data_IF_965355450258
#
_entry.id   IF_965355450258
#
_cell.length_a   1.000
_cell.length_b   1.000
_cell.length_c   1.000
_cell.angle_alpha   90.00
_cell.angle_beta   90.00
_cell.angle_gamma   90.00
#
_symmetry.space_group_name_H-M   'P 1'
#
loop_
_entity.id
_entity.type
_entity.pdbx_description
1 polymer ?
#
# COMPACT_ATOMS: atom_id res chain seq x y z
N UNK A 1 22.23 24.87 -2.28
CA UNK A 1 20.53 25.41 -2.85
C UNK A 1 20.03 26.07 -1.71
N UNK A 2 19.25 27.23 -2.02
CA UNK A 2 18.83 27.59 -0.74
C UNK A 2 17.56 27.11 0.18
N UNK A 3 17.60 27.18 1.23
CA UNK A 3 16.08 26.51 1.52
C UNK A 3 14.71 27.17 1.30
N UNK A 4 15.14 28.27 0.72
CA UNK A 4 13.14 28.76 0.33
C UNK A 4 13.11 28.02 -0.62
N UNK A 5 13.83 27.42 -2.19
CA UNK A 5 13.79 26.51 -3.03
C UNK A 5 12.80 24.75 -2.05
N UNK A 6 13.63 24.71 -1.16
CA UNK A 6 12.85 23.52 -0.36
C UNK A 6 11.39 23.43 -0.09
N UNK A 7 11.00 24.90 0.56
CA UNK A 7 10.22 25.57 0.98
C UNK A 7 8.63 25.78 -0.42
N UNK A 8 9.30 26.27 -1.71
CA UNK A 8 8.93 25.99 -2.34
C UNK A 8 8.00 25.05 -3.13
N UNK A 9 9.05 23.86 -2.91
CA UNK A 9 8.30 22.71 -3.54
C UNK A 9 7.03 21.98 -2.60
N UNK A 10 6.98 22.68 -1.19
CA UNK A 10 6.21 22.11 -0.52
C UNK A 10 4.66 22.89 -0.73
N UNK A 11 5.03 23.84 -2.19
CA UNK A 11 3.24 24.90 -2.22
C UNK A 11 3.34 24.47 -3.66
N UNK A 12 4.11 23.71 -3.99
CA UNK A 12 3.69 22.91 -5.84
C UNK A 12 2.22 22.39 -5.36
N UNK A 13 1.54 22.73 -6.84
CA UNK A 13 -0.05 22.62 -6.53
C UNK A 13 -0.47 22.12 -7.95
N UNK A 14 -0.07 20.40 -8.06
CA UNK A 14 -0.24 19.88 -9.52
C UNK A 14 -2.10 19.96 -9.90
N UNK A 15 -2.61 20.34 -8.93
CA UNK A 15 -4.02 19.68 -9.22
C UNK A 15 -5.34 20.36 -10.00
N UNK A 16 -5.51 19.88 -10.90
CA UNK A 16 -6.57 20.49 -11.90
C UNK A 16 -7.66 21.72 -11.49
N UNK A 17 -7.31 22.77 -11.66
CA UNK A 17 -8.40 23.64 -11.15
C UNK A 17 -10.18 23.43 -11.80
N UNK A 18 -9.75 22.82 -13.29
CA UNK A 18 -11.31 22.48 -13.33
C UNK A 18 -11.99 21.36 -12.87
N UNK A 19 -11.05 20.41 -11.98
CA UNK A 19 -11.44 19.86 -11.19
C UNK A 19 -12.12 20.54 -9.87
N UNK A 20 -11.57 21.09 -9.14
CA UNK A 20 -11.76 21.77 -8.05
C UNK A 20 -12.85 22.43 -8.15
N UNK A 21 -13.12 23.49 -9.21
CA UNK A 21 -14.56 23.87 -9.82
C UNK A 21 -15.64 22.84 -9.64
N UNK A 22 -15.45 21.41 -10.61
CA UNK A 22 -16.48 20.89 -10.31
C UNK A 22 -16.97 20.16 -9.33
N UNK A 23 -15.72 20.64 -8.28
CA UNK A 23 -16.36 19.74 -6.43
C UNK A 23 -16.79 20.85 -5.89
N UNK A 24 -16.57 22.33 -6.11
CA UNK A 24 -17.12 22.88 -5.93
C UNK A 24 -18.55 23.28 -6.02
N UNK A 25 -18.81 23.03 -7.52
CA UNK A 25 -19.88 23.30 -8.14
C UNK A 25 -21.01 21.94 -7.63
N UNK A 26 -20.60 21.12 -7.00
CA UNK A 26 -21.12 19.61 -6.73
C UNK A 26 -21.82 19.98 -5.62
N UNK A 27 -21.04 20.65 -4.36
CA UNK A 27 -20.93 21.18 -3.29
C UNK A 27 -21.70 21.88 -3.11
N UNK A 28 -22.01 23.13 -3.73
CA UNK A 28 -22.55 24.02 -4.01
C UNK A 28 -24.35 23.53 -4.23
N UNK A 29 -24.28 22.39 -5.17
CA UNK A 29 -25.24 21.88 -5.54
C UNK A 29 -26.20 21.48 -4.57
N UNK A 30 -25.11 20.63 -3.84
CA UNK A 30 -26.09 19.08 -2.54
C UNK A 30 -26.51 20.68 -1.57
N UNK A 31 -25.75 21.12 -0.99
CA UNK A 31 -26.21 21.69 0.42
C UNK A 31 -26.04 23.48 -0.03
N UNK A 32 -25.92 23.69 -0.77
CA UNK A 32 -26.90 25.36 -1.02
C UNK A 32 -26.87 26.53 -0.13
N UNK A 33 -27.48 27.21 0.56
CA UNK A 33 -27.12 27.96 1.15
C UNK A 33 -26.23 27.19 2.76
N UNK A 34 -25.84 26.22 3.01
CA UNK A 34 -25.01 25.69 3.87
C UNK A 34 -23.73 26.32 3.18
N UNK A 35 -23.26 25.98 1.76
CA UNK A 35 -22.16 26.12 1.21
C UNK A 35 -22.06 27.67 1.14
N UNK A 36 -22.89 28.50 0.62
CA UNK A 36 -22.72 30.12 0.76
C UNK A 36 -22.83 30.53 2.28
N UNK A 37 -22.91 29.84 3.57
CA UNK A 37 -22.70 30.21 5.04
C UNK A 37 -21.50 29.78 5.15
N UNK A 38 -20.50 28.90 4.39
CA UNK A 38 -19.34 28.56 4.84
C UNK A 38 -18.08 29.27 4.00
N UNK A 39 -18.17 29.93 2.71
CA UNK A 39 -17.36 29.88 1.16
C UNK A 39 -18.11 31.50 1.12
N UNK A 40 -18.71 32.02 1.08
CA UNK A 40 -19.77 33.00 0.34
C UNK A 40 -18.98 34.27 0.81
N UNK A 41 -18.10 34.55 1.84
CA UNK A 41 -16.87 35.62 2.09
C UNK A 41 -15.97 35.43 1.28
N UNK A 42 -15.34 34.33 0.98
CA UNK A 42 -14.25 34.09 0.22
C UNK A 42 -14.17 34.27 -1.21
N UNK A 43 -13.47 34.53 -1.98
CA UNK A 43 -13.53 35.01 -3.28
C UNK A 43 -13.39 34.00 -4.40
N UNK A 44 -13.78 33.58 -5.34
CA UNK A 44 -14.30 32.18 -6.18
C UNK A 44 -12.40 31.69 -6.45
N UNK A 45 -11.94 32.64 -6.89
CA UNK A 45 -10.20 32.77 -7.03
C UNK A 45 -9.72 31.78 -5.62
N UNK A 46 -9.68 32.66 -4.80
CA UNK A 46 -8.58 32.06 -3.43
C UNK A 46 -9.55 30.89 -2.98
N UNK A 47 -10.99 30.63 -3.24
CA UNK A 47 -11.54 29.08 -2.99
C UNK A 47 -11.37 28.25 -3.93
N UNK A 48 -10.84 28.28 -5.18
CA UNK A 48 -10.66 27.02 -6.27
C UNK A 48 -9.29 27.20 -5.85
N UNK A 49 -8.61 28.41 -5.29
CA UNK A 49 -6.93 27.71 -5.08
C UNK A 49 -6.92 27.25 -3.62
N UNK A 50 -7.55 26.94 -2.86
CA UNK A 50 -7.41 26.71 -1.54
C UNK A 50 -7.92 25.15 -1.89
N UNK A 51 -9.24 24.80 -2.56
CA UNK A 51 -9.21 23.42 -2.96
C UNK A 51 -8.51 22.79 -3.85
N UNK A 52 -7.50 23.20 -4.58
CA UNK A 52 -6.47 22.86 -5.21
C UNK A 52 -5.31 22.61 -4.59
N UNK A 53 -5.34 23.30 -3.47
CA UNK A 53 -3.95 22.81 -2.11
C UNK A 53 -4.67 21.86 -1.43
N UNK A 54 -5.97 21.58 -0.87
CA UNK A 54 -6.42 20.72 -0.15
C UNK A 54 -6.12 19.43 -1.03
N UNK A 55 -6.89 19.28 -2.06
CA UNK A 55 -7.06 18.03 -3.02
C UNK A 55 -5.91 17.91 -4.06
N UNK A 56 -4.70 18.64 -3.90
CA UNK A 56 -3.51 17.69 -4.27
C UNK A 56 -3.27 16.85 -3.89
N UNK A 57 -2.66 15.90 -4.74
CA UNK A 57 -1.72 14.69 -4.16
C UNK A 57 -3.06 13.37 -4.36
N UNK A 58 -4.31 13.69 -4.29
CA UNK A 58 -5.49 12.93 -4.29
C UNK A 58 -5.35 12.13 -6.05
N UNK A 59 -5.39 10.90 -5.95
CA UNK A 59 -5.92 9.93 -6.79
C UNK A 59 -7.36 10.03 -7.31
N UNK A 60 -7.47 9.90 -9.01
CA UNK A 60 -8.98 10.22 -9.54
C UNK A 60 -10.32 9.23 -8.37
N UNK A 61 -9.28 7.99 -8.10
CA UNK A 61 -10.31 6.93 -7.26
C UNK A 61 -10.80 7.14 -5.92
N UNK A 62 -10.22 8.28 -5.46
CA UNK A 62 -10.45 8.81 -3.97
C UNK A 62 -10.80 9.68 -4.17
N UNK A 63 -10.56 10.73 -5.21
CA UNK A 63 -11.99 11.60 -5.72
C UNK A 63 -13.13 11.28 -5.13
N UNK A 64 -13.47 10.06 -6.52
CA UNK A 64 -14.66 9.66 -6.57
C UNK A 64 -15.67 9.30 -5.68
N UNK A 65 -14.80 8.32 -4.47
CA UNK A 65 -15.02 7.88 -3.19
C UNK A 65 -15.91 9.53 -2.54
N UNK A 66 -15.54 10.26 -2.44
CA UNK A 66 -15.23 11.46 -1.74
C UNK A 66 -16.25 12.14 -2.05
N UNK A 67 -16.80 12.34 -3.45
CA UNK A 67 -17.98 12.13 -4.19
C UNK A 67 -19.19 11.57 -3.59
N UNK A 68 -18.88 9.66 -3.50
CA UNK A 68 -19.90 9.37 -3.48
C UNK A 68 -20.51 9.45 -2.04
N UNK A 69 -19.07 9.43 -0.85
CA UNK A 69 -20.03 10.01 0.20
C UNK A 69 -20.85 10.80 0.17
N UNK A 70 -20.16 12.30 -0.14
CA UNK A 70 -20.78 13.40 -0.21
C UNK A 70 -22.49 13.21 -0.44
N UNK A 71 -23.02 12.65 -1.29
CA UNK A 71 -24.02 12.61 -1.58
C UNK A 71 -24.77 11.87 -0.01
N UNK A 72 -24.72 10.79 0.40
CA UNK A 72 -24.90 10.10 1.89
C UNK A 72 -25.16 11.17 3.37
N UNK A 73 -24.20 12.69 3.03
CA UNK A 73 -24.19 13.62 4.13
C UNK A 73 -25.24 14.36 4.16
N UNK A 74 -25.07 14.70 5.23
CA UNK A 74 -26.70 15.98 5.93
C UNK A 74 -25.88 17.16 5.89
N UNK A 75 -24.69 17.30 5.88
CA UNK A 75 -24.20 18.90 6.37
C UNK A 75 -22.80 18.90 5.27
N UNK A 76 -22.90 20.35 5.26
CA UNK A 76 -21.59 20.70 3.87
C UNK A 76 -20.58 20.46 4.96
N UNK A 77 -19.58 19.94 3.99
CA UNK A 77 -17.95 18.92 4.78
C UNK A 77 -17.09 20.27 4.58
N UNK A 78 -16.16 20.98 5.09
CA UNK A 78 -15.54 21.99 5.30
C UNK A 78 -14.04 20.56 3.95
N UNK A 79 -13.43 21.79 3.64
CA UNK A 79 -12.99 20.83 2.31
C UNK A 79 -11.28 20.10 3.04
N UNK A 80 -11.07 20.60 4.32
CA UNK A 80 -10.30 19.00 5.07
C UNK A 80 -11.09 18.21 5.20
N UNK A 81 -12.16 17.88 5.92
CA UNK A 81 -13.26 17.14 5.91
C UNK A 81 -13.71 16.30 4.86
N UNK A 82 -13.63 16.91 3.23
CA UNK A 82 -13.74 16.27 2.23
C UNK A 82 -12.89 15.51 1.82
N UNK A 83 -11.28 16.36 2.07
CA UNK A 83 -9.84 15.20 1.55
C UNK A 83 -10.19 13.94 2.55
N UNK A 84 -10.45 14.29 4.16
CA UNK A 84 -10.49 12.77 4.98
C UNK A 84 -11.14 11.80 3.96
N UNK A 85 -12.62 12.10 3.48
CA UNK A 85 -13.15 11.20 3.28
C UNK A 85 -12.90 10.29 1.87
N UNK A 86 -12.30 11.78 1.49
CA UNK A 86 -11.73 10.85 -0.34
C UNK A 86 -10.57 9.81 0.17
N UNK A 87 -9.06 10.43 1.28
CA UNK A 87 -7.94 9.59 1.59
C UNK A 87 -9.29 8.73 2.57
N UNK A 88 -10.04 7.85 2.38
CA UNK A 88 -10.61 6.70 3.04
C UNK A 88 -9.38 5.96 3.52
N UNK A 89 -9.27 5.33 4.40
CA UNK A 89 -9.05 4.30 5.72
C UNK A 89 -9.67 2.86 4.75
N UNK A 90 -10.75 3.23 3.94
CA UNK A 90 -11.76 1.89 3.86
C UNK A 90 -11.42 0.81 3.15
N UNK A 91 -9.89 0.91 2.31
CA UNK A 91 -9.29 -0.04 1.52
C UNK A 91 -8.45 -0.75 2.51
N UNK A 92 -8.16 -0.38 3.59
CA UNK A 92 -7.22 -1.27 4.28
C UNK A 92 -8.48 -2.06 5.27
N UNK A 93 -7.92 -2.88 5.81
CA UNK A 93 -8.59 -3.89 7.01
C UNK A 93 -8.70 -3.12 8.03
N UNK A 94 -9.26 -2.55 9.59
CA UNK A 94 -8.92 -2.32 10.27
C UNK A 94 -7.71 -3.63 11.37
N UNK A 95 -7.49 -2.82 12.28
CA UNK A 95 -6.64 -3.97 12.97
C UNK A 95 -7.13 -4.90 13.73
N UNK A 96 -8.48 -4.78 14.35
CA UNK A 96 -9.69 -5.55 14.85
C UNK A 96 -10.09 -6.43 13.34
N UNK A 97 -10.34 -6.22 12.37
CA UNK A 97 -10.79 -6.91 11.18
C UNK A 97 -9.56 -8.08 11.28
N UNK A 98 -8.45 -7.48 10.52
CA UNK A 98 -7.31 -8.29 10.38
C UNK A 98 -6.95 -9.31 11.44
N UNK A 99 -7.00 -9.12 12.64
CA UNK A 99 -6.81 -9.71 13.50
C UNK A 99 -7.64 -11.27 13.88
N UNK A 100 -9.10 -10.94 13.64
CA UNK A 100 -10.40 -12.01 13.37
C UNK A 100 -9.98 -12.89 12.02
N UNK A 101 -9.37 -11.73 10.78
CA UNK A 101 -9.34 -12.58 9.94
C UNK A 101 -8.23 -13.50 9.63
N UNK A 102 -7.30 -13.04 10.45
CA UNK A 102 -6.06 -13.99 11.20
C UNK A 102 -6.14 -15.03 11.54
N UNK A 103 -7.38 -14.73 12.86
CA UNK A 103 -7.40 -15.89 13.62
C UNK A 103 -8.19 -17.18 12.62
N UNK A 104 -9.44 -16.84 11.97
CA UNK A 104 -10.10 -17.71 10.94
C UNK A 104 -9.31 -18.51 9.95
N UNK A 105 -8.27 -17.97 9.54
CA UNK A 105 -7.00 -18.30 9.02
C UNK A 105 -6.16 -19.19 9.12
N UNK A 106 -5.83 -19.07 10.58
CA UNK A 106 -5.06 -20.06 11.73
C UNK A 106 -5.93 -21.36 11.92
N UNK A 107 -7.22 -21.10 12.03
CA UNK A 107 -8.00 -22.66 12.28
C UNK A 107 -8.75 -22.97 10.52
N UNK A 108 -8.40 -22.05 9.69
CA UNK A 108 -8.87 -22.51 8.30
C UNK A 108 -8.48 -21.90 7.24
N UNK A 109 -7.12 -22.48 6.31
CA UNK A 109 -6.27 -22.17 5.74
C UNK A 109 -7.16 -21.92 4.26
N UNK A 110 -8.15 -22.13 4.15
CA UNK A 110 -9.47 -21.74 2.86
C UNK A 110 -9.57 -20.67 2.96
N UNK A 111 -9.98 -19.61 4.32
CA UNK A 111 -10.20 -18.29 4.36
C UNK A 111 -9.44 -17.38 3.79
N UNK A 112 -9.81 -16.37 3.44
CA UNK A 112 -8.83 -14.99 2.69
C UNK A 112 -8.28 -14.12 3.77
N UNK A 113 -7.15 -13.98 3.51
CA UNK A 113 -6.37 -13.00 4.12
C UNK A 113 -5.45 -11.68 3.45
N UNK A 114 -5.44 -11.00 4.07
CA UNK A 114 -4.17 -9.71 3.39
C UNK A 114 -3.02 -10.43 3.59
N UNK A 115 -1.88 -9.89 2.86
CA UNK A 115 -0.43 -9.87 2.81
C UNK A 115 0.17 -9.39 4.20
N UNK A 116 -0.57 -7.74 4.23
CA UNK A 116 -0.03 -7.59 5.58
C UNK A 116 -0.18 -8.56 6.95
N UNK A 117 -1.43 -8.66 7.05
CA UNK A 117 -2.12 -9.37 7.78
C UNK A 117 -1.74 -10.85 8.63
N UNK A 118 -1.40 -11.56 7.35
CA UNK A 118 0.04 -12.72 7.10
C UNK A 118 1.10 -12.36 7.63
N UNK A 119 1.53 -11.72 7.08
CA UNK A 119 2.63 -11.42 7.77
C UNK A 119 2.78 -10.77 9.31
N UNK A 120 2.12 -10.20 9.81
CA UNK A 120 1.97 -9.85 11.14
C UNK A 120 1.17 -10.45 11.95
N UNK A 121 0.71 -11.90 11.18
CA UNK A 121 0.50 -13.09 12.28
C UNK A 121 1.61 -13.90 12.87
N UNK A 122 2.44 -14.14 11.10
CA UNK A 122 3.70 -15.06 10.93
C UNK A 122 4.53 -14.56 12.13
N UNK A 123 4.77 -13.11 12.50
CA UNK A 123 5.54 -12.54 13.42
C UNK A 123 4.90 -12.92 15.11
N UNK A 124 3.90 -12.77 15.18
CA UNK A 124 2.99 -13.00 16.42
C UNK A 124 2.72 -14.27 16.49
N UNK A 125 2.63 -15.43 16.01
CA UNK A 125 2.46 -16.57 16.16
C UNK A 125 3.20 -17.64 16.84
N UNK A 126 4.62 -16.85 16.73
CA UNK A 126 5.83 -17.45 18.63
C UNK A 126 5.01 -16.91 19.93
N UNK A 127 4.61 -15.44 19.62
CA UNK A 127 4.01 -15.07 20.65
C UNK A 127 2.51 -15.56 21.38
N UNK A 128 1.90 -15.97 20.69
CA UNK A 128 0.41 -16.59 20.87
C UNK A 128 0.69 -17.92 21.58
N UNK A 129 2.23 -18.98 21.11
CA UNK A 129 2.10 -20.26 21.74
C UNK A 129 2.62 -19.94 23.32
N UNK A 130 3.54 -18.78 23.25
CA UNK A 130 4.12 -18.57 24.73
C UNK A 130 3.57 -17.76 25.49
N UNK A 131 2.95 -16.56 25.08
CA UNK A 131 2.36 -15.91 26.08
C UNK A 131 0.96 -15.64 26.02
N UNK A 132 0.37 -16.40 24.90
CA UNK A 132 -1.06 -16.36 24.73
C UNK A 132 -1.67 -14.96 24.21
N UNK A 133 -2.90 -15.54 23.64
CA UNK A 133 -3.55 -14.58 22.82
C UNK A 133 -3.67 -12.91 23.06
N UNK A 134 -3.94 -12.58 24.19
CA UNK A 134 -4.16 -11.26 24.37
C UNK A 134 -3.03 -10.42 24.42
N UNK A 135 -1.85 -10.99 24.93
CA UNK A 135 0.10 -10.47 24.40
C UNK A 135 0.21 -10.51 23.16
N UNK A 136 -0.06 -11.94 22.41
CA UNK A 136 -0.43 -11.44 20.77
C UNK A 136 -1.28 -10.68 20.46
N UNK A 137 -2.18 -10.30 20.36
CA UNK A 137 -3.43 -9.13 19.92
C UNK A 137 -3.16 -8.12 20.16
N UNK A 138 -2.52 -7.49 21.19
CA UNK A 138 -2.11 -6.59 21.25
C UNK A 138 -0.25 -6.67 20.52
N UNK A 139 0.58 -6.91 20.55
CA UNK A 139 1.17 -6.80 19.57
C UNK A 139 1.71 -7.04 17.87
N UNK A 140 0.41 -7.68 17.69
CA UNK A 140 -0.47 -7.96 16.34
C UNK A 140 -1.02 -6.49 16.07
N UNK A 141 -1.67 -5.70 16.65
CA UNK A 141 -2.60 -4.50 16.13
C UNK A 141 -1.21 -3.33 16.02
N UNK A 142 -0.06 -3.41 17.14
CA UNK A 142 1.18 -2.79 16.95
C UNK A 142 1.14 -2.78 15.70
N UNK A 143 2.21 -4.23 15.11
CA UNK A 143 2.87 -4.56 14.00
C UNK A 143 1.99 -4.03 12.70
N UNK A 144 0.50 -4.50 12.73
CA UNK A 144 -0.05 -4.24 11.88
C UNK A 144 -0.24 -3.06 11.38
N UNK A 145 -0.62 -2.17 12.39
CA UNK A 145 -0.63 -0.20 12.30
C UNK A 145 0.21 0.06 11.98
N UNK A 146 1.60 -0.20 12.52
CA UNK A 146 3.04 0.36 11.53
C UNK A 146 2.99 -0.31 10.06
N UNK A 147 2.67 -1.41 9.74
CA UNK A 147 2.51 -1.97 8.39
C UNK A 147 1.61 -1.20 7.40
N UNK A 148 0.55 -0.94 8.03
CA UNK A 148 -0.44 0.02 7.43
C UNK A 148 -0.01 1.51 7.09
N UNK A 149 0.66 2.00 8.36
CA UNK A 149 1.35 3.69 7.90
C UNK A 149 2.38 3.47 6.92
N UNK A 150 3.64 2.27 7.17
CA UNK A 150 4.57 1.81 5.76
C UNK A 150 3.79 2.12 4.36
N UNK A 151 2.70 0.97 4.38
CA UNK A 151 1.97 0.98 3.11
C UNK A 151 1.30 2.23 2.17
N UNK A 152 0.72 2.79 3.48
CA UNK A 152 0.25 4.46 2.83
C UNK A 152 1.32 5.07 2.32
N UNK A 153 2.44 5.39 3.49
CA UNK A 153 3.68 6.02 2.79
C UNK A 153 4.12 5.73 1.23
N UNK A 154 3.77 4.43 0.75
CA UNK A 154 4.54 3.97 0.05
C UNK A 154 3.25 3.72 -1.39
N UNK A 155 2.01 4.31 -0.76
CA UNK A 155 0.74 4.33 -1.84
C UNK A 155 0.35 3.25 -2.36
N UNK A 156 0.64 1.90 -1.76
CA UNK A 156 0.35 1.08 -2.35
C UNK A 156 -1.34 0.41 -1.71
N UNK A 157 -2.05 -0.29 -2.81
CA UNK A 157 -3.13 -0.91 -2.33
C UNK A 157 -3.15 -2.46 -1.79
N UNK A 158 -3.92 -2.58 -1.04
CA UNK A 158 -4.16 -3.52 0.06
C UNK A 158 -3.75 -4.80 -0.84
N UNK A 159 -2.93 -5.83 -0.80
CA UNK A 159 -3.48 -7.07 -1.64
C UNK A 159 -3.49 -8.40 -0.58
N UNK A 160 -4.78 -8.85 -1.43
CA UNK A 160 -5.22 -10.52 -0.75
C UNK A 160 -3.76 -11.17 -0.74
N UNK A 161 -3.43 -11.94 0.25
CA UNK A 161 -2.51 -12.68 0.06
C UNK A 161 -2.69 -14.29 -0.78
N UNK A 162 -2.15 -14.51 -1.51
CA UNK A 162 -1.97 -15.93 -2.64
C UNK A 162 -0.96 -16.93 -1.76
N UNK A 163 -1.52 -18.18 -1.30
CA UNK A 163 -0.42 -19.17 -1.14
C UNK A 163 0.35 -19.06 -2.48
N UNK A 164 1.56 -19.22 -2.14
CA UNK A 164 3.03 -19.06 -3.04
C UNK A 164 2.84 -20.64 -3.46
N UNK A 165 2.95 -20.80 -5.00
CA UNK A 165 2.75 -21.88 -5.68
C UNK A 165 3.93 -22.15 -5.70
N UNK A 166 4.60 -23.29 -4.60
CA UNK A 166 5.97 -23.75 -4.70
C UNK A 166 6.20 -24.44 -6.31
N UNK A 167 6.66 -24.11 -7.81
CA UNK A 167 7.11 -24.90 -8.37
C UNK A 167 8.04 -26.28 -7.97
N UNK A 168 7.11 -27.37 -7.86
CA UNK A 168 7.83 -28.33 -7.88
C UNK A 168 9.30 -28.29 -8.72
N UNK A 169 10.05 -28.27 -8.09
CA UNK A 169 11.92 -28.49 -8.96
C UNK A 169 11.38 -29.99 -9.52
N UNK A 170 11.05 -30.50 -10.48
CA UNK A 170 11.04 -32.08 -11.18
C UNK A 170 12.45 -32.01 -11.21
N UNK A 171 13.57 -33.36 -10.34
CA UNK A 171 14.23 -33.61 -10.08
C UNK A 171 14.87 -34.58 -11.48
N UNK A 172 14.78 -34.27 -12.56
CA UNK A 172 15.29 -34.76 -14.26
C UNK A 172 16.50 -35.79 -14.05
N UNK A 173 16.11 -37.22 -13.45
CA UNK A 173 17.34 -38.17 -13.23
C UNK A 173 17.78 -38.45 -14.51
N UNK A 174 17.38 -37.84 -15.55
CA UNK A 174 18.31 -38.07 -16.86
C UNK A 174 19.62 -38.28 -17.00
N UNK A 175 20.28 -39.30 -17.62
CA UNK A 175 21.52 -39.35 -16.94
C UNK A 175 22.35 -38.98 -17.41
N UNK A 176 23.13 -37.34 -17.14
CA UNK A 176 23.54 -36.44 -17.66
C UNK A 176 24.65 -37.40 -18.64
N UNK A 177 24.89 -36.97 -19.32
CA UNK A 177 26.12 -37.19 -20.77
C UNK A 177 27.11 -36.40 -20.22
N UNK A 178 27.98 -36.86 -19.18
CA UNK A 178 28.95 -35.87 -18.99
C UNK A 178 29.75 -35.22 -20.58
N UNK A 179 29.46 -33.96 -20.62
CA UNK A 179 30.37 -33.41 -21.47
C UNK A 179 31.63 -33.83 -21.51
N UNK A 180 32.47 -34.23 -22.62
CA UNK A 180 33.44 -34.61 -23.29
C UNK A 180 34.93 -33.56 -22.96
N UNK A 181 35.36 -33.51 -22.35
CA UNK A 181 36.59 -33.25 -21.58
C UNK A 181 36.89 -32.14 -22.76
N UNK A 182 36.77 -31.01 -22.54
CA UNK A 182 37.31 -29.86 -24.09
C UNK A 182 38.99 -30.43 -24.16
N UNK A 183 39.72 -30.46 -25.49
CA UNK A 183 40.40 -30.99 -25.77
C UNK A 183 42.00 -30.34 -24.92
N UNK A 184 41.82 -29.31 -24.72
CA UNK A 184 42.44 -28.27 -23.88
C UNK A 184 42.99 -28.85 -22.74
N UNK A 185 41.88 -29.32 -22.13
CA UNK A 185 42.28 -29.43 -20.76
C UNK A 185 42.48 -31.17 -20.28
N UNK A 186 42.20 -31.75 -21.50
CA UNK A 186 42.62 -33.00 -21.48
C UNK A 186 44.12 -33.10 -21.98
N UNK A 187 44.86 -32.25 -22.74
CA UNK A 187 46.19 -31.57 -23.29
C UNK A 187 46.91 -31.31 -22.13
N UNK A 188 46.89 -30.57 -21.08
CA UNK A 188 47.24 -30.01 -19.34
C UNK A 188 47.53 -31.53 -18.28
N UNK A 189 46.39 -32.38 -18.78
CA UNK A 189 46.64 -33.51 -18.11
C UNK A 189 47.51 -34.68 -18.50
N UNK A 190 47.79 -34.73 -19.47
CA UNK A 190 48.62 -35.50 -20.53
C UNK A 190 50.27 -34.69 -20.04
N UNK A 191 50.00 -33.74 -20.26
CA UNK A 191 51.53 -33.40 -19.63
C UNK A 191 51.85 -32.74 -18.02
N UNK A 192 50.94 -33.10 -17.53
CA UNK A 192 51.14 -33.34 -15.65
C UNK A 192 51.45 -34.73 -15.77
N UNK A 193 51.48 -35.57 -16.60
CA UNK A 193 52.41 -36.94 -15.87
C UNK A 193 53.17 -37.29 -16.81
N UNK A 194 53.74 -36.70 -17.43
CA UNK A 194 55.03 -36.70 -18.15
C UNK A 194 56.50 -36.09 -17.12
N UNK A 195 56.08 -35.20 -16.25
CA UNK A 195 56.65 -34.75 -15.59
C UNK A 195 57.88 -35.30 -14.12
N UNK A 196 57.46 -36.58 -14.73
CA UNK A 196 57.71 -37.31 -13.02
C UNK A 196 58.99 -39.26 -13.55
N UNK A 197 59.48 -38.31 -14.53
CA UNK A 197 60.49 -39.74 -14.56
C UNK A 197 61.80 -38.96 -15.19
N UNK A 198 62.45 -38.58 -14.26
CA UNK A 198 63.87 -38.32 -14.62
C UNK A 198 64.76 -38.11 -13.11
#
# INVERSE_FOLDING_TARGET
MSNIQLFQDAFVVDFPAEIADQVLGRMQALYGEMFDKKYGNITPAELQFTVCTVLNGLKPAELRRGLERMNSEKWCPSLPEFRSWCVHDGDWWTAEQAWAKALNFEADPTNKITTLAKRALDEVQHIINVEGQKAAHRAFKDIYEDYLQKAKEKGRVQEMWVKPQVKQLAHNYAPRSGVPCPPELAAMVKGAFKRGVA
#
